data_IF_793788409349
#
_entry.id   IF_793788409349
#
_cell.length_a   1.000
_cell.length_b   1.000
_cell.length_c   1.000
_cell.angle_alpha   90.00
_cell.angle_beta   90.00
_cell.angle_gamma   90.00
#
_symmetry.space_group_name_H-M   'P 1'
#
loop_
_entity.id
_entity.type
_entity.pdbx_description
1 polymer ?
#
# COMPACT_ATOMS: atom_id res chain seq x y z
N UNK A 1 -18.34 -7.51 0.20
CA UNK A 1 -16.92 -7.05 0.48
C UNK A 1 -16.00 -8.00 -0.47
N UNK A 2 -15.16 -7.27 -1.32
CA UNK A 2 -13.84 -8.59 -1.95
C UNK A 2 -12.79 -8.93 -1.05
N UNK A 3 -12.28 -10.10 -1.72
CA UNK A 3 -11.00 -10.59 -1.32
C UNK A 3 -9.64 -10.00 -1.58
N UNK A 4 -8.89 -9.43 -1.40
CA UNK A 4 -7.54 -8.88 -1.78
C UNK A 4 -6.22 -9.35 -1.37
N UNK A 5 -5.66 -9.66 -2.52
CA UNK A 5 -4.30 -9.65 -2.15
C UNK A 5 -3.44 -8.48 -2.05
N UNK A 6 -2.59 -8.29 -0.39
CA UNK A 6 -2.15 -6.98 -0.31
C UNK A 6 -0.67 -7.11 0.02
N UNK A 7 0.00 -6.81 -1.13
CA UNK A 7 1.48 -6.71 -1.04
C UNK A 7 2.35 -5.51 -0.51
N UNK A 8 2.62 -5.16 0.84
CA UNK A 8 2.88 -3.83 1.65
C UNK A 8 4.50 -3.52 1.12
N UNK A 9 4.80 -2.89 0.96
CA UNK A 9 6.36 -2.67 0.45
C UNK A 9 6.88 -0.89 1.48
N UNK A 10 8.14 -1.00 2.15
CA UNK A 10 8.39 -0.04 2.83
C UNK A 10 9.94 0.39 2.68
N UNK A 11 10.32 1.26 2.39
CA UNK A 11 11.23 1.69 2.00
C UNK A 11 11.76 3.23 2.84
N UNK A 12 12.97 2.88 3.77
CA UNK A 12 13.68 3.91 4.16
C UNK A 12 15.02 4.27 3.87
N UNK A 13 14.77 5.22 2.69
CA UNK A 13 16.19 5.55 1.85
C UNK A 13 17.20 6.21 3.43
N UNK A 14 16.49 7.14 4.33
CA UNK A 14 17.48 7.57 5.41
C UNK A 14 18.04 6.63 6.26
N UNK A 15 17.63 5.67 6.28
CA UNK A 15 18.45 4.84 7.10
C UNK A 15 19.77 3.88 6.59
N UNK A 16 20.10 4.34 5.41
CA UNK A 16 21.36 4.21 4.39
C UNK A 16 20.91 2.42 4.05
N UNK A 17 20.05 1.57 4.41
CA UNK A 17 19.77 0.95 3.48
C UNK A 17 18.88 0.28 2.68
N UNK A 18 19.29 0.00 1.56
CA UNK A 18 18.44 0.08 0.11
C UNK A 18 17.30 -0.94 -0.11
N UNK A 19 16.95 -2.18 1.12
CA UNK A 19 16.67 -2.52 0.62
C UNK A 19 15.00 -2.75 1.30
N UNK A 20 14.10 -2.65 0.25
CA UNK A 20 12.63 -2.45 0.59
C UNK A 20 12.43 -3.77 1.30
N UNK A 21 11.16 -3.78 2.36
CA UNK A 21 10.92 -4.44 2.79
C UNK A 21 9.98 -4.95 2.81
N UNK A 22 9.03 -5.71 2.38
CA UNK A 22 7.60 -6.43 2.10
C UNK A 22 7.38 -7.36 2.59
N UNK A 23 5.85 -7.11 2.78
CA UNK A 23 5.21 -8.35 3.35
C UNK A 23 3.82 -8.20 2.58
N UNK A 24 3.26 -9.72 2.41
CA UNK A 24 2.38 -10.04 1.96
C UNK A 24 0.86 -10.47 3.07
N UNK A 25 -0.34 -10.29 2.43
CA UNK A 25 -0.96 -10.96 3.61
C UNK A 25 -2.70 -10.43 2.61
N UNK A 26 -3.83 -11.22 2.76
CA UNK A 26 -4.83 -11.21 2.00
C UNK A 26 -5.96 -10.39 3.32
N UNK A 27 -6.96 -9.77 2.95
CA UNK A 27 -7.79 -9.70 4.01
C UNK A 27 -9.15 -9.41 2.90
N UNK A 28 -10.33 -9.52 3.98
CA UNK A 28 -11.94 -9.03 3.03
C UNK A 28 -11.93 -7.11 2.72
N UNK A 29 -12.40 -6.78 1.94
CA UNK A 29 -12.09 -5.11 2.24
C UNK A 29 -13.28 -4.60 1.20
N UNK A 30 -14.32 -3.62 1.74
CA UNK A 30 -15.39 -2.80 0.57
C UNK A 30 -14.48 -1.65 -0.16
N UNK A 31 -13.24 -1.18 0.27
CA UNK A 31 -12.09 -0.62 -0.59
C UNK A 31 -11.09 -0.91 0.00
N UNK A 32 -9.72 -0.83 -0.86
CA UNK A 32 -8.66 -0.73 -0.34
C UNK A 32 -7.94 0.41 0.07
N UNK A 33 -8.59 1.76 0.27
CA UNK A 33 -8.72 2.87 0.48
C UNK A 33 -8.93 2.52 2.65
N UNK A 34 -9.67 1.82 3.05
CA UNK A 34 -10.13 1.35 4.09
C UNK A 34 -8.68 1.01 4.96
N UNK A 35 -7.96 -0.04 4.17
CA UNK A 35 -7.21 -1.01 4.72
C UNK A 35 -5.94 0.23 4.99
N UNK A 36 -5.56 1.30 3.78
CA UNK A 36 -5.00 2.06 4.09
C UNK A 36 -4.72 3.61 5.03
N UNK A 37 -6.20 3.26 5.63
CA UNK A 37 -6.62 4.30 6.72
C UNK A 37 -6.30 3.80 7.68
N UNK A 38 -6.73 2.72 8.25
CA UNK A 38 -6.55 1.55 9.20
C UNK A 38 -5.17 1.86 9.80
N UNK A 39 -4.48 1.89 8.34
CA UNK A 39 -2.71 1.66 8.77
C UNK A 39 -2.47 2.72 9.06
N UNK A 40 -2.93 3.80 8.38
CA UNK A 40 -1.77 5.34 8.67
C UNK A 40 -2.75 6.59 8.95
N UNK A 41 -4.05 6.15 9.34
CA UNK A 41 -4.85 7.39 10.06
C UNK A 41 -4.62 8.91 8.90
N UNK A 42 -4.67 9.29 9.59
CA UNK A 42 -4.53 11.14 9.34
C UNK A 42 -3.69 10.80 8.21
N UNK A 43 -2.52 10.39 7.58
CA UNK A 43 -1.63 10.21 6.92
C UNK A 43 -2.16 10.14 5.66
N UNK A 44 -3.23 9.65 5.88
CA UNK A 44 -4.08 8.66 4.46
C UNK A 44 -4.10 9.96 2.76
N UNK A 45 -4.46 10.98 3.67
CA UNK A 45 -3.85 11.99 2.68
C UNK A 45 -2.72 12.17 1.67
N UNK A 46 -2.01 11.69 2.60
CA UNK A 46 -0.36 11.61 1.67
C UNK A 46 -0.33 10.97 0.80
N UNK A 47 -1.24 10.10 0.44
CA UNK A 47 -0.99 8.71 -0.20
C UNK A 47 -2.21 9.25 -1.58
N UNK A 48 -1.18 8.56 -2.79
CA UNK A 48 -1.74 8.58 -4.14
C UNK A 48 -2.55 7.60 -4.37
N UNK A 49 -3.41 7.31 -4.97
CA UNK A 49 -4.06 5.92 -5.79
C UNK A 49 -3.65 6.15 -7.45
N UNK A 50 -3.77 5.12 -7.52
CA UNK A 50 -3.10 4.84 -8.85
C UNK A 50 -4.15 3.31 -9.35
N UNK A 51 -4.56 2.97 -10.38
CA UNK A 51 -5.11 2.15 -11.17
C UNK A 51 -3.98 1.36 -12.48
N UNK A 52 -3.72 0.26 -11.77
CA UNK A 52 -2.64 -0.24 -12.82
C UNK A 52 -3.39 -0.67 -13.98
N UNK A 53 -2.55 -1.49 -15.20
CA UNK A 53 -3.02 -1.70 -16.66
C UNK A 53 -3.71 -3.08 -16.40
N UNK A 54 -3.73 -3.90 -15.27
CA UNK A 54 -3.98 -5.22 -15.35
C UNK A 54 -5.42 -5.01 -14.02
N UNK A 55 -5.81 -4.02 -13.67
CA UNK A 55 -6.77 -3.84 -12.82
C UNK A 55 -6.06 -3.56 -10.98
N UNK A 56 -4.72 -3.80 -10.85
CA UNK A 56 -4.51 -3.65 -9.36
C UNK A 56 -4.66 -2.45 -9.16
N UNK A 57 -4.81 -1.94 -7.49
CA UNK A 57 -4.89 -0.78 -7.16
C UNK A 57 -3.78 -0.55 -6.38
N UNK A 58 -2.62 0.38 -6.38
CA UNK A 58 -1.74 0.83 -5.97
C UNK A 58 -1.68 2.30 -5.12
N UNK A 59 -1.73 1.77 -4.15
CA UNK A 59 -1.54 3.10 -2.93
C UNK A 59 -0.09 3.54 -2.71
N UNK A 60 0.46 4.66 -3.04
CA UNK A 60 1.98 4.92 -2.66
C UNK A 60 1.89 6.25 -1.81
N UNK A 61 2.81 6.44 -0.96
CA UNK A 61 3.39 8.09 -0.34
C UNK A 61 4.99 8.00 -0.32
N UNK A 62 5.28 8.65 -1.30
CA UNK A 62 6.36 8.48 -1.85
C UNK A 62 7.33 9.88 -1.29
N UNK A 63 8.39 9.58 -0.24
CA UNK A 63 9.07 10.68 0.91
C UNK A 63 10.13 10.52 1.53
N UNK A 64 10.67 10.39 2.23
CA UNK A 64 12.12 10.13 3.10
C UNK A 64 11.57 8.68 3.44
N UNK A 65 10.74 8.48 3.20
CA UNK A 65 9.90 6.99 3.78
C UNK A 65 9.01 6.46 2.37
N UNK A 66 8.97 5.50 2.10
CA UNK A 66 8.16 5.04 1.15
C UNK A 66 7.13 4.29 1.34
N UNK A 67 5.96 4.12 1.23
CA UNK A 67 5.20 3.12 1.62
C UNK A 67 4.62 2.97 0.65
N UNK A 68 4.12 1.65 0.07
CA UNK A 68 3.33 1.11 -1.06
C UNK A 68 2.37 -0.15 -0.82
N UNK A 69 1.40 0.13 -1.09
CA UNK A 69 0.32 -0.77 -0.64
C UNK A 69 -0.35 -1.41 -2.36
N UNK A 70 -0.27 -2.38 -2.48
CA UNK A 70 -0.16 -3.21 -4.00
C UNK A 70 -1.39 -4.02 -3.94
N UNK A 71 -3.01 -3.71 -4.19
CA UNK A 71 -3.96 -4.51 -3.86
C UNK A 71 -4.44 -5.47 -4.83
N UNK A 72 -4.31 -6.16 -5.24
CA UNK A 72 -4.95 -7.60 -6.15
C UNK A 72 -6.59 -8.09 -5.82
N UNK A 73 -7.44 -7.75 -6.73
CA UNK A 73 -8.77 -8.66 -6.15
C UNK A 73 -8.70 -10.21 -6.60
N UNK A 74 -8.99 -11.31 -5.53
CA UNK A 74 -8.77 -12.50 -5.76
C UNK A 74 -9.84 -12.83 -6.26
#
# INVERSE_FOLDING_TARGET
MKEYEIVATFLNACAGDAYPQRSFEEAELHDPADYVRAKHGKDFDKFTRETLPDGRILYAWRGAVTWLYEFTAL
#
